data_IF_537105437491
#
_entry.id   IF_537105437491
#
_cell.length_a   1.000
_cell.length_b   1.000
_cell.length_c   1.000
_cell.angle_alpha   90.00
_cell.angle_beta   90.00
_cell.angle_gamma   90.00
#
_symmetry.space_group_name_H-M   'P 1'
#
loop_
_entity.id
_entity.type
_entity.pdbx_description
1 polymer ?
#
# COMPACT_ATOMS: atom_id res chain seq x y z
N UNK A 1 -26.77 -6.43 -17.64
CA UNK A 1 -26.43 -5.48 -16.45
C UNK A 1 -25.97 -6.48 -15.60
N UNK A 2 -24.61 -6.80 -15.19
CA UNK A 2 -23.88 -7.63 -13.90
C UNK A 2 -23.23 -7.42 -13.29
N UNK A 3 -23.88 -6.96 -12.12
CA UNK A 3 -23.47 -6.32 -10.98
C UNK A 3 -21.61 -6.58 -10.54
N UNK A 4 -20.95 -5.78 -10.67
CA UNK A 4 -19.39 -6.38 -10.36
C UNK A 4 -19.06 -5.55 -8.77
N UNK A 5 -19.83 -5.86 -7.87
CA UNK A 5 -19.92 -5.87 -6.49
C UNK A 5 -19.70 -6.92 -6.05
N UNK A 6 -19.21 -8.02 -6.74
CA UNK A 6 -18.77 -9.69 -6.15
C UNK A 6 -17.04 -9.55 -5.64
N UNK A 7 -16.34 -9.09 -5.89
CA UNK A 7 -14.93 -9.18 -6.46
C UNK A 7 -14.44 -9.18 -5.08
N UNK A 8 -15.11 -8.07 -4.32
CA UNK A 8 -13.81 -7.90 -2.92
C UNK A 8 -14.12 -8.70 -2.10
N UNK A 9 -15.06 -9.71 -1.77
CA UNK A 9 -15.42 -10.38 -0.44
C UNK A 9 -15.34 -12.09 -0.61
N UNK A 10 -14.77 -12.46 -1.46
CA UNK A 10 -14.42 -13.84 -1.32
C UNK A 10 -12.60 -14.38 -2.25
N UNK A 11 -12.48 -15.05 -1.15
CA UNK A 11 -10.96 -15.51 -1.03
C UNK A 11 -9.86 -14.32 -0.17
N UNK A 12 -9.87 -14.32 0.51
CA UNK A 12 -8.54 -14.43 1.67
C UNK A 12 -8.46 -15.53 2.25
N UNK A 13 -7.48 -16.86 2.06
CA UNK A 13 -7.08 -17.36 2.66
C UNK A 13 -5.88 -16.75 3.12
N UNK A 14 -5.91 -16.84 4.50
CA UNK A 14 -4.81 -16.55 5.60
C UNK A 14 -3.81 -15.87 5.01
N UNK A 15 -3.81 -14.69 5.84
CA UNK A 15 -2.75 -13.58 6.09
C UNK A 15 -1.27 -14.51 6.03
N UNK A 16 -0.51 -14.15 5.17
CA UNK A 16 0.62 -14.40 4.88
C UNK A 16 1.01 -13.33 3.32
N UNK A 17 1.77 -12.39 3.57
CA UNK A 17 1.93 -11.58 2.45
C UNK A 17 3.31 -12.60 1.36
N UNK A 18 2.90 -13.27 1.07
CA UNK A 18 4.22 -13.85 -0.37
C UNK A 18 2.87 -14.38 -1.15
N UNK A 19 2.82 -13.30 -1.84
CA UNK A 19 1.62 -13.99 -2.92
C UNK A 19 1.73 -12.52 -4.36
N UNK A 20 1.69 -13.13 -5.84
CA UNK A 20 1.79 -12.41 -6.29
C UNK A 20 0.53 -11.62 -6.68
N UNK A 21 1.26 -10.04 -6.60
CA UNK A 21 0.46 -9.10 -6.43
C UNK A 21 -1.12 -8.35 -7.58
N UNK A 22 -0.77 -9.78 -8.61
CA UNK A 22 -1.33 -9.50 -9.74
C UNK A 22 -3.41 -9.41 -9.31
N UNK A 23 -3.69 -10.19 -8.62
CA UNK A 23 -5.27 -9.75 -7.87
C UNK A 23 -5.60 -8.77 -7.15
N UNK A 24 -4.49 -8.56 -5.77
CA UNK A 24 -5.16 -7.20 -5.46
C UNK A 24 -4.90 -5.88 -5.56
N UNK A 25 -4.11 -5.73 -6.68
CA UNK A 25 -3.95 -4.44 -7.16
C UNK A 25 -4.91 -4.17 -8.49
N UNK A 26 -5.85 -5.11 -8.92
CA UNK A 26 -6.73 -5.04 -10.12
C UNK A 26 -7.47 -4.11 -10.13
N UNK A 27 -8.08 -3.81 -8.44
CA UNK A 27 -9.02 -2.75 -8.18
C UNK A 27 -8.39 -1.67 -8.45
N UNK A 28 -7.43 -1.43 -8.32
CA UNK A 28 -6.71 0.16 -7.63
C UNK A 28 -6.11 0.51 -8.97
N UNK A 29 -5.39 -0.25 -10.03
CA UNK A 29 -5.39 -0.31 -11.07
C UNK A 29 -6.48 0.54 -12.32
N UNK A 30 -7.68 0.12 -11.83
CA UNK A 30 -9.32 0.75 -12.55
C UNK A 30 -9.09 1.70 -11.62
N UNK A 31 -9.60 2.33 -10.51
CA UNK A 31 -9.66 2.99 -9.81
C UNK A 31 -8.44 4.91 -9.18
N UNK A 32 -7.46 4.30 -9.52
CA UNK A 32 -6.54 5.45 -9.36
C UNK A 32 -6.76 6.42 -10.38
N UNK A 33 -6.49 5.93 -11.79
CA UNK A 33 -6.90 6.75 -12.80
C UNK A 33 -7.50 7.27 -12.92
N UNK A 34 -8.88 6.55 -13.02
CA UNK A 34 -9.99 7.17 -12.60
C UNK A 34 -10.45 8.56 -11.19
N UNK A 35 -9.76 8.22 -10.21
CA UNK A 35 -10.47 9.09 -9.02
C UNK A 35 -8.97 10.57 -9.67
N UNK A 36 -7.90 10.00 -10.11
CA UNK A 36 -7.32 11.71 -10.93
C UNK A 36 -7.93 11.94 -12.00
N UNK A 37 -8.51 11.33 -12.59
CA UNK A 37 -9.50 12.02 -13.77
C UNK A 37 -11.00 12.74 -12.91
N UNK A 38 -11.30 12.57 -11.93
CA UNK A 38 -12.16 12.84 -11.21
C UNK A 38 -11.78 14.52 -10.82
N UNK A 39 -10.46 14.18 -9.83
CA UNK A 39 -10.40 15.11 -9.29
C UNK A 39 -9.34 16.65 -10.19
N UNK A 40 -9.21 15.91 -11.09
CA UNK A 40 -8.66 17.14 -12.37
C UNK A 40 -10.16 17.78 -13.29
N UNK A 41 -10.94 17.15 -13.23
CA UNK A 41 -12.32 17.70 -13.75
C UNK A 41 -12.60 18.24 -12.66
N UNK A 42 -12.61 18.03 -11.24
CA UNK A 42 -13.20 18.79 -10.30
C UNK A 42 -12.34 20.47 -9.91
N UNK A 43 -10.96 20.09 -9.96
CA UNK A 43 -10.19 21.46 -10.16
C UNK A 43 -10.39 22.22 -11.31
N UNK A 44 -10.58 21.75 -12.64
CA UNK A 44 -11.35 22.91 -13.33
C UNK A 44 -12.12 23.47 -13.53
N UNK A 45 -13.89 22.65 -12.87
CA UNK A 45 -14.66 23.48 -12.37
C UNK A 45 -15.03 24.38 -11.23
N UNK A 46 -13.87 24.06 -11.02
CA UNK A 46 -13.97 25.25 -9.19
C UNK A 46 -12.71 25.71 -9.38
N UNK A 47 -11.89 25.87 -10.16
CA UNK A 47 -11.03 26.87 -9.95
C UNK A 47 -9.85 27.00 -9.27
N UNK A 48 -9.49 25.70 -8.32
CA UNK A 48 -8.86 25.28 -7.39
C UNK A 48 -7.76 24.20 -7.33
N UNK A 49 -6.86 24.31 -6.85
CA UNK A 49 -5.69 22.81 -6.93
C UNK A 49 -5.81 22.03 -5.80
N UNK A 50 -6.28 20.79 -5.54
CA UNK A 50 -6.56 20.11 -5.25
C UNK A 50 -5.26 19.11 -5.53
N UNK A 51 -4.39 19.05 -4.59
CA UNK A 51 -3.37 18.04 -4.93
C UNK A 51 -3.48 16.60 -4.95
N UNK A 52 -3.01 15.96 -5.76
CA UNK A 52 -3.26 14.71 -5.61
C UNK A 52 -1.57 13.95 -5.42
N UNK A 53 -2.20 13.03 -4.55
CA UNK A 53 -0.88 11.95 -3.28
C UNK A 53 0.19 11.37 -4.75
N UNK A 54 1.29 11.48 -4.49
CA UNK A 54 2.14 10.72 -5.28
C UNK A 54 1.52 9.50 -5.61
N UNK A 55 1.38 8.52 -4.22
CA UNK A 55 0.53 7.09 -4.17
C UNK A 55 0.16 6.83 -5.65
N UNK A 56 -1.24 7.62 -5.65
CA UNK A 56 -1.86 7.56 -6.61
C UNK A 56 -2.16 7.39 -8.25
N UNK A 57 -0.63 7.82 -8.39
CA UNK A 57 0.15 7.71 -9.33
C UNK A 57 1.37 6.95 -9.97
N UNK A 58 1.36 6.20 -9.09
CA UNK A 58 2.60 5.29 -9.29
C UNK A 58 2.65 4.82 -7.88
N UNK A 59 1.75 3.37 -7.51
CA UNK A 59 1.06 2.76 -6.01
C UNK A 59 2.60 1.74 -6.05
N UNK A 60 2.95 1.72 -6.90
CA UNK A 60 4.01 0.57 -7.09
C UNK A 60 5.69 0.91 -6.80
N UNK A 61 6.50 2.01 -6.88
CA UNK A 61 7.46 2.28 -7.43
C UNK A 61 7.93 2.36 -5.97
N UNK A 62 7.62 2.75 -4.88
CA UNK A 62 7.88 2.49 -3.80
C UNK A 62 8.35 1.09 -2.92
N UNK A 63 7.41 0.17 -3.60
CA UNK A 63 7.53 -1.42 -3.31
C UNK A 63 8.61 -1.94 -4.45
N UNK A 64 8.67 -1.42 -5.77
CA UNK A 64 9.78 -2.28 -6.71
C UNK A 64 11.14 -1.41 -6.60
N UNK A 65 11.21 -0.69 -5.81
CA UNK A 65 12.51 0.53 -5.65
C UNK A 65 12.63 1.08 -4.37
N UNK A 66 12.20 0.20 -2.91
CA UNK A 66 12.08 0.30 -1.67
C UNK A 66 14.04 1.17 -1.05
N UNK A 67 14.55 1.06 -1.81
CA UNK A 67 16.05 1.09 -1.07
C UNK A 67 16.25 2.61 -1.86
N UNK A 68 15.91 3.07 -3.07
CA UNK A 68 16.13 4.38 -3.30
C UNK A 68 15.37 5.18 -2.50
N UNK A 69 14.25 5.01 -1.71
CA UNK A 69 13.82 5.70 -0.42
C UNK A 69 14.01 5.81 0.74
N UNK A 70 15.36 5.10 0.65
CA UNK A 70 16.38 4.87 1.62
C UNK A 70 15.38 3.16 2.72
N UNK A 71 14.97 2.65 2.50
CA UNK A 71 14.65 1.14 3.37
C UNK A 71 15.35 0.15 2.69
N UNK A 72 15.37 -0.67 3.68
CA UNK A 72 16.48 -1.87 3.66
C UNK A 72 15.64 -3.00 2.31
N UNK A 73 14.42 -3.07 2.78
CA UNK A 73 13.61 -3.75 1.39
C UNK A 73 11.50 -3.80 1.83
N UNK A 74 11.05 -3.33 1.13
CA UNK A 74 9.35 -3.46 1.06
C UNK A 74 9.10 -4.99 1.51
N UNK A 75 10.11 -6.29 1.35
CA UNK A 75 9.41 -7.30 1.68
C UNK A 75 9.42 -7.89 3.03
N UNK A 76 10.05 -7.11 3.85
CA UNK A 76 10.52 -7.06 5.41
C UNK A 76 9.35 -6.53 6.36
N UNK A 77 8.44 -6.68 7.02
CA UNK A 77 7.67 -5.72 7.80
C UNK A 77 8.59 -5.56 9.27
N UNK A 78 8.38 -4.48 9.79
CA UNK A 78 8.79 -4.08 11.10
C UNK A 78 8.23 -4.89 12.19
N UNK A 79 6.58 -4.94 12.45
CA UNK A 79 6.08 -5.79 13.42
C UNK A 79 5.38 -6.98 12.74
N UNK A 80 5.61 -7.88 13.28
CA UNK A 80 4.72 -9.37 12.64
C UNK A 80 5.29 -10.67 13.52
N UNK A 81 5.11 -11.56 12.67
CA UNK A 81 5.42 -12.89 13.36
C UNK A 81 5.59 -13.84 11.76
N UNK A 82 5.89 -14.72 11.94
CA UNK A 82 6.31 -15.72 10.92
C UNK A 82 8.00 -15.20 9.93
N UNK A 83 8.09 -15.71 8.85
CA UNK A 83 8.87 -15.11 7.59
C UNK A 83 8.74 -13.98 7.33
N UNK A 84 9.52 -13.13 6.84
CA UNK A 84 9.48 -11.63 6.93
C UNK A 84 8.67 -10.84 7.63
N UNK A 85 8.26 -11.00 9.07
CA UNK A 85 7.47 -10.47 9.91
C UNK A 85 6.11 -10.07 9.13
N UNK A 86 5.55 -11.02 8.26
CA UNK A 86 4.24 -10.52 7.56
C UNK A 86 3.32 -11.59 7.84
N UNK A 87 3.18 -12.61 8.73
CA UNK A 87 2.07 -13.25 9.21
C UNK A 87 1.12 -12.59 10.67
N UNK A 88 0.11 -12.94 9.83
CA UNK A 88 -0.98 -12.32 10.87
C UNK A 88 -1.04 -11.05 11.34
N UNK A 89 -1.60 -10.50 12.59
CA UNK A 89 -1.44 -9.24 13.05
C UNK A 89 -0.47 -8.55 13.73
N UNK A 90 0.01 -7.36 14.26
CA UNK A 90 0.84 -7.37 14.92
C UNK A 90 0.22 -6.96 16.40
N UNK A 91 0.75 -7.82 17.28
CA UNK A 91 0.26 -7.89 18.48
C UNK A 91 1.40 -8.09 19.54
N UNK A 92 1.13 -7.49 20.78
CA UNK A 92 2.01 -8.05 22.20
C UNK A 92 2.96 -9.47 21.53
N UNK A 93 2.66 -10.09 21.26
CA UNK A 93 3.37 -10.99 20.80
C UNK A 93 4.56 -11.30 19.48
N UNK A 94 4.15 -10.28 18.64
CA UNK A 94 5.24 -10.05 17.83
C UNK A 94 6.23 -9.40 17.71
N UNK A 95 7.06 -9.59 17.32
CA UNK A 95 8.48 -9.00 16.97
C UNK A 95 8.74 -7.72 16.08
N UNK A 96 9.14 -6.80 16.84
CA UNK A 96 9.11 -5.25 16.17
C UNK A 96 10.48 -5.39 16.04
N UNK A 97 11.21 -4.21 14.63
CA UNK A 97 12.51 -4.12 14.21
C UNK A 97 12.51 -2.81 15.72
N UNK A 98 14.10 -2.88 15.24
CA UNK A 98 14.90 -1.73 16.22
C UNK A 98 14.74 -0.34 16.10
N UNK A 99 14.44 -0.23 14.90
CA UNK A 99 14.56 1.13 13.62
C UNK A 99 13.62 1.23 12.75
N UNK A 100 12.58 1.75 13.50
CA UNK A 100 11.27 2.16 12.01
C UNK A 100 12.01 2.94 10.94
N UNK A 101 12.43 3.42 10.79
CA UNK A 101 13.09 4.37 9.33
C UNK A 101 13.35 3.73 8.64
N UNK A 102 13.89 1.86 9.10
CA UNK A 102 14.45 1.37 7.88
C UNK A 102 13.64 0.71 7.23
N UNK A 103 12.45 0.27 7.49
CA UNK A 103 11.14 -0.44 7.11
C UNK A 103 10.43 0.52 5.93
N UNK A 104 9.78 0.08 4.85
CA UNK A 104 9.10 0.56 4.51
C UNK A 104 7.48 0.36 5.00
N UNK A 105 7.19 -1.11 5.39
CA UNK A 105 5.99 -1.01 6.00
C UNK A 105 5.98 -1.59 7.74
N UNK A 106 5.22 -1.16 8.07
CA UNK A 106 4.85 -1.07 9.85
C UNK A 106 4.39 -2.50 10.46
N UNK A 107 3.55 -3.67 9.23
CA UNK A 107 3.11 -4.69 9.45
C UNK A 107 2.83 -5.44 8.00
N UNK A 108 2.37 -5.98 7.41
CA UNK A 108 1.98 -6.59 5.84
C UNK A 108 1.06 -5.73 5.85
N UNK A 109 0.49 -4.53 5.68
CA UNK A 109 -0.27 -3.72 4.85
C UNK A 109 -0.12 -2.43 5.50
N UNK A 110 0.58 -1.84 6.29
CA UNK A 110 0.63 -0.38 6.44
C UNK A 110 1.91 0.27 6.34
N UNK A 111 2.09 1.29 5.48
CA UNK A 111 3.50 1.89 6.01
C UNK A 111 3.85 2.54 7.41
N UNK A 112 5.65 2.62 7.54
CA UNK A 112 5.61 3.19 8.51
C UNK A 112 5.75 4.73 8.38
N UNK A 113 5.96 5.38 9.54
CA UNK A 113 6.01 7.11 9.55
C UNK A 113 6.92 7.66 8.64
N UNK A 114 7.69 6.99 8.25
CA UNK A 114 8.94 7.66 7.04
C UNK A 114 8.21 7.32 5.87
N UNK A 115 7.62 6.32 5.72
CA UNK A 115 7.14 5.70 4.60
C UNK A 115 6.21 6.35 3.79
N UNK A 116 5.16 7.20 5.29
CA UNK A 116 3.53 7.59 5.00
C UNK A 116 3.93 9.26 4.48
N UNK A 117 5.11 9.84 4.86
CA UNK A 117 6.37 11.00 4.49
C UNK A 117 6.51 11.38 3.14
N UNK A 118 6.60 10.42 2.55
CA UNK A 118 7.25 9.92 0.93
C UNK A 118 6.22 9.90 0.66
N UNK A 119 4.89 9.22 0.67
CA UNK A 119 3.37 8.91 -0.34
C UNK A 119 2.73 9.58 -0.40
N UNK A 120 2.85 10.31 1.06
CA UNK A 120 1.68 11.46 1.15
C UNK A 120 1.86 13.00 1.48
#
# INVERSE_FOLDING_TARGET
MKNQWGACSQNWPHAAGVGNATKPNGAATIYNPLLVQLIQQLNNDIGSDVLLPPILLNPTDFISNSQAFGFVMAKIACCGQGPYNRLGLCTAVSKQCADRSKYAFWDPFHPTEKAKQIIF
#
